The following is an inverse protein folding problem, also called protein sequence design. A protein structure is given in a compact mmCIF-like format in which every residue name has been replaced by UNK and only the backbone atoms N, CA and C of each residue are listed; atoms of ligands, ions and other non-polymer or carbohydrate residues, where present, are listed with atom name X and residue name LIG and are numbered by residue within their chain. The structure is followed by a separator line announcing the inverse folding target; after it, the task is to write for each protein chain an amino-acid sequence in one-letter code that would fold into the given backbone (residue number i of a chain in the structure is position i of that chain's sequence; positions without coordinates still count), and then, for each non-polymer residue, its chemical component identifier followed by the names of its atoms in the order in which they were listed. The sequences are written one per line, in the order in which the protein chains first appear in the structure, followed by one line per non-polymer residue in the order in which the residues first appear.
data_IF_294842118579
#
_entry.id   IF_294842118579
#
_cell.length_a   1.000
_cell.length_b   1.000
_cell.length_c   1.000
_cell.angle_alpha   90.00
_cell.angle_beta   90.00
_cell.angle_gamma   90.00
#
_symmetry.space_group_name_H-M   'P 1'
#
loop_
_entity.id
_entity.type
_entity.pdbx_description
1 polymer ?
#
# COMPACT_ATOMS: atom_id res chain seq x y z
N UNK A 1 33.62 17.37 -41.06
CA UNK A 1 32.59 16.20 -41.05
C UNK A 1 32.40 15.62 -40.24
N UNK A 2 32.74 15.58 -38.84
CA UNK A 2 32.29 14.59 -37.30
C UNK A 2 31.53 15.14 -36.67
N UNK A 3 31.69 16.84 -37.02
CA UNK A 3 30.66 17.88 -36.40
C UNK A 3 29.16 17.23 -36.56
N UNK A 4 28.53 16.96 -37.12
CA UNK A 4 27.16 16.24 -37.67
C UNK A 4 27.03 15.41 -36.79
N UNK A 5 28.04 13.86 -36.82
CA UNK A 5 27.92 12.93 -35.49
C UNK A 5 27.74 13.41 -34.25
N UNK A 6 28.75 15.08 -33.68
CA UNK A 6 28.39 15.03 -32.03
C UNK A 6 27.29 16.00 -32.01
N UNK A 7 26.30 16.44 -33.01
CA UNK A 7 25.17 17.12 -32.73
C UNK A 7 24.08 15.83 -32.62
N UNK A 8 24.38 14.55 -33.66
CA UNK A 8 23.33 13.75 -33.40
C UNK A 8 23.15 13.14 -32.17
N UNK A 9 24.55 12.86 -31.24
CA UNK A 9 24.74 11.82 -30.53
C UNK A 9 24.50 12.79 -29.16
N UNK A 10 24.70 14.15 -28.80
CA UNK A 10 24.10 15.34 -27.99
C UNK A 10 22.47 15.93 -27.78
N UNK A 11 21.71 15.61 -29.19
CA UNK A 11 20.55 15.63 -29.49
C UNK A 11 19.97 14.23 -29.32
N UNK A 12 20.43 13.11 -29.35
CA UNK A 12 20.03 11.81 -28.41
C UNK A 12 19.89 12.11 -27.09
N UNK A 13 21.53 12.46 -26.39
CA UNK A 13 21.52 12.17 -24.99
C UNK A 13 20.72 13.06 -24.29
N UNK A 14 20.16 14.42 -25.02
CA UNK A 14 19.60 15.68 -24.64
C UNK A 14 17.94 15.17 -24.21
N UNK A 15 17.56 14.30 -25.11
CA UNK A 15 16.38 13.75 -25.39
C UNK A 15 16.13 12.79 -24.29
N UNK A 16 16.76 12.01 -23.93
CA UNK A 16 17.12 11.07 -23.03
C UNK A 16 16.91 11.75 -21.73
N UNK A 17 17.94 12.81 -21.25
CA UNK A 17 17.60 13.09 -20.44
C UNK A 17 16.80 13.89 -20.27
N UNK A 18 16.16 14.68 -20.95
CA UNK A 18 14.85 15.02 -20.55
C UNK A 18 13.77 14.57 -20.20
N UNK A 19 13.89 13.35 -21.22
CA UNK A 19 12.61 11.98 -21.15
C UNK A 19 12.80 11.58 -19.77
N UNK A 20 13.93 11.64 -18.99
CA UNK A 20 14.19 11.12 -18.01
C UNK A 20 13.48 12.12 -16.64
N UNK A 21 13.64 12.99 -16.89
CA UNK A 21 13.50 14.18 -15.77
C UNK A 21 12.04 14.14 -15.61
N UNK A 22 11.40 14.55 -16.94
CA UNK A 22 9.98 14.82 -16.97
C UNK A 22 9.55 13.11 -15.85
N UNK A 23 9.59 12.15 -16.79
CA UNK A 23 9.40 11.28 -15.34
C UNK A 23 9.89 10.95 -14.14
N UNK A 24 10.24 11.55 -13.77
CA UNK A 24 10.56 11.63 -12.42
C UNK A 24 10.22 12.74 -11.87
N UNK A 25 9.72 13.93 -12.25
CA UNK A 25 9.32 14.91 -12.28
C UNK A 25 7.54 14.62 -11.88
N UNK A 26 7.10 13.86 -13.06
CA UNK A 26 5.63 13.25 -12.87
C UNK A 26 5.45 11.98 -11.96
N UNK A 27 6.32 11.66 -11.47
CA UNK A 27 6.24 10.39 -10.32
C UNK A 27 6.13 11.49 -8.62
N UNK A 28 7.02 12.37 -8.81
CA UNK A 28 7.33 12.94 -7.60
C UNK A 28 6.39 14.03 -7.58
N UNK A 29 5.47 14.82 -8.50
CA UNK A 29 4.50 15.04 -8.25
C UNK A 29 2.94 14.69 -8.42
N UNK A 30 2.67 13.37 -8.60
CA UNK A 30 1.72 12.52 -8.04
C UNK A 30 1.85 12.38 -6.55
N UNK A 31 3.23 12.11 -6.29
CA UNK A 31 3.55 11.57 -4.93
C UNK A 31 3.10 12.64 -3.68
N UNK A 32 2.68 13.90 -4.37
CA UNK A 32 2.36 15.31 -3.28
C UNK A 32 0.70 14.89 -3.19
N UNK A 33 0.13 14.36 -3.75
CA UNK A 33 -1.29 14.00 -3.76
C UNK A 33 -2.09 12.46 -2.55
N UNK A 34 -1.05 11.76 -2.77
CA UNK A 34 -1.39 10.32 -2.01
C UNK A 34 -0.86 10.08 -0.81
N UNK A 35 -1.40 11.09 0.70
CA UNK A 35 -1.56 10.68 1.81
C UNK A 35 -2.44 9.41 1.59
N UNK A 36 -2.07 8.03 1.88
CA UNK A 36 -2.58 7.19 1.65
C UNK A 36 -1.43 6.05 1.26
N UNK A 37 -1.74 4.40 0.91
CA UNK A 37 -0.14 3.85 0.88
C UNK A 37 -0.14 2.54 -0.85
N UNK A 38 1.13 2.73 -1.44
CA UNK A 38 1.83 1.66 -1.78
C UNK A 38 0.18 1.09 -2.29
N UNK A 39 -0.23 1.65 -3.51
CA UNK A 39 -0.66 0.54 -4.84
C UNK A 39 0.25 -0.03 -5.57
N UNK A 40 0.43 -1.51 -5.17
CA UNK A 40 1.53 -2.44 -5.60
C UNK A 40 1.31 -2.62 -7.07
N UNK A 41 2.05 -1.59 -7.44
CA UNK A 41 1.99 -1.15 -9.51
C UNK A 41 2.71 -2.77 -9.89
N UNK A 42 1.35 -3.49 -10.31
CA UNK A 42 1.08 -4.54 -11.03
C UNK A 42 1.77 -4.14 -12.25
N UNK A 43 3.43 -3.67 -12.34
CA UNK A 43 4.29 -4.15 -13.97
C UNK A 43 5.22 -5.18 -13.56
N UNK A 44 4.41 -6.67 -13.88
CA UNK A 44 4.84 -8.03 -13.64
C UNK A 44 4.95 -7.97 -14.95
N UNK A 45 5.20 -7.84 -15.89
CA UNK A 45 5.88 -8.54 -17.47
C UNK A 45 6.78 -9.10 -17.12
N UNK A 46 6.78 -10.97 -16.57
CA UNK A 46 7.62 -12.23 -16.91
C UNK A 46 7.66 -13.12 -15.26
N UNK A 47 6.73 -14.39 -15.47
CA UNK A 47 7.91 -15.12 -15.25
C UNK A 47 6.96 -15.79 -13.51
N UNK A 48 6.45 -16.76 -13.90
CA UNK A 48 6.26 -18.05 -12.33
C UNK A 48 5.17 -17.47 -11.78
N UNK A 49 3.84 -18.61 -12.44
CA UNK A 49 3.13 -19.38 -11.36
C UNK A 49 3.30 -19.08 -9.57
N UNK A 50 2.57 -18.35 -9.45
CA UNK A 50 2.46 -18.33 -7.86
C UNK A 50 0.81 -17.94 -8.00
N UNK A 51 0.79 -19.16 -6.89
CA UNK A 51 -0.44 -19.63 -6.61
C UNK A 51 -1.47 -18.23 -6.16
N UNK A 52 -2.63 -18.26 -6.98
CA UNK A 52 -3.42 -17.13 -6.95
C UNK A 52 -4.19 -17.24 -5.87
N UNK A 53 -4.09 -16.61 -4.80
CA UNK A 53 -4.52 -16.94 -3.60
C UNK A 53 -5.68 -15.83 -3.83
N UNK A 54 -6.68 -16.51 -4.03
CA UNK A 54 -8.10 -15.63 -4.01
C UNK A 54 -7.85 -14.64 -2.67
N UNK A 55 -8.17 -13.31 -3.25
CA UNK A 55 -7.73 -12.65 -2.03
C UNK A 55 -9.58 -12.44 -1.71
N UNK A 56 -9.49 -12.75 -0.26
CA UNK A 56 -11.02 -13.37 0.30
C UNK A 56 -10.74 -11.38 1.31
N UNK A 57 -11.46 -10.74 0.37
CA UNK A 57 -11.67 -9.45 1.25
C UNK A 57 -12.33 -9.21 2.50
N UNK A 58 -12.14 -8.87 3.95
CA UNK A 58 -12.73 -8.64 5.14
C UNK A 58 -13.67 -7.98 4.52
N UNK A 59 -15.09 -8.35 5.21
CA UNK A 59 -16.48 -7.97 5.67
C UNK A 59 -16.20 -6.54 5.35
N UNK A 60 -15.23 -5.74 6.35
CA UNK A 60 -15.52 -4.27 6.90
C UNK A 60 -14.87 -3.68 5.89
N UNK A 61 -14.45 -3.83 4.39
CA UNK A 61 -14.07 -3.55 3.42
C UNK A 61 -15.07 -3.68 2.34
N UNK A 62 -16.43 -4.12 2.56
CA UNK A 62 -17.60 -4.05 1.79
C UNK A 62 -18.70 -2.72 1.95
N UNK A 63 -18.88 -2.53 1.16
CA UNK A 63 -20.08 -1.10 0.94
C UNK A 63 -21.60 -2.38 1.11
N UNK A 64 -22.93 -1.22 1.76
CA UNK A 64 -23.97 -1.97 1.95
C UNK A 64 -24.37 -2.67 0.15
N UNK A 65 -23.56 -1.96 -0.69
CA UNK A 65 -24.20 -2.96 -2.23
C UNK A 65 -22.68 -4.02 -2.61
N UNK A 66 -21.83 -4.47 -1.89
CA UNK A 66 -20.99 -5.30 -2.31
C UNK A 66 -19.69 -4.68 -2.70
N UNK A 67 -19.34 -3.45 -3.03
CA UNK A 67 -18.07 -3.46 -3.34
C UNK A 67 -16.92 -3.32 -2.31
N UNK A 68 -15.89 -3.18 -2.68
CA UNK A 68 -14.98 -3.00 -2.01
C UNK A 68 -14.53 -1.70 -1.28
N UNK A 69 -14.58 -0.84 -0.40
CA UNK A 69 -14.31 0.40 0.23
C UNK A 69 -12.91 0.17 0.71
N UNK A 70 -12.15 0.99 0.07
CA UNK A 70 -10.83 1.70 0.46
C UNK A 70 -10.57 1.98 2.03
N UNK A 71 -11.47 2.15 2.53
CA UNK A 71 -10.96 2.31 4.27
C UNK A 71 -12.57 1.35 4.71
N UNK A 72 -11.83 1.03 6.12
CA UNK A 72 -13.02 0.45 7.00
C UNK A 72 -14.12 1.49 7.45
N UNK A 73 -15.20 1.49 7.56
CA UNK A 73 -16.18 2.07 7.84
C UNK A 73 -16.14 2.68 9.63
N UNK A 74 -15.47 3.76 9.52
CA UNK A 74 -15.35 4.12 11.13
C UNK A 74 -16.41 4.49 12.01
N UNK A 75 -17.11 3.55 12.55
CA UNK A 75 -18.59 4.14 13.42
C UNK A 75 -17.81 4.45 14.38
N UNK A 76 -17.76 5.68 14.65
CA UNK A 76 -17.52 6.51 15.84
C UNK A 76 -18.69 6.35 17.15
N UNK A 77 -18.57 5.46 18.34
CA UNK A 77 -18.89 5.26 19.25
C UNK A 77 -18.82 5.86 20.20
N UNK A 78 -19.71 7.10 21.49
CA UNK A 78 -19.25 7.81 22.30
C UNK A 78 -19.22 6.40 23.29
N UNK A 79 -18.24 6.14 23.60
CA UNK A 79 -18.08 5.35 24.90
C UNK A 79 -17.01 6.06 26.10
N UNK A 80 -16.81 5.30 27.42
CA UNK A 80 -15.86 5.75 28.17
C UNK A 80 -15.01 5.23 28.15
N UNK A 81 -13.58 5.49 28.71
CA UNK A 81 -12.76 5.58 28.84
C UNK A 81 -12.25 3.95 29.39
N UNK A 82 -12.98 3.72 30.68
CA UNK A 82 -13.11 2.67 30.94
C UNK A 82 -13.87 1.03 30.36
N UNK A 83 -14.85 1.49 29.90
CA UNK A 83 -15.35 0.91 28.95
C UNK A 83 -14.52 0.17 27.51
N UNK A 84 -14.18 1.58 27.53
CA UNK A 84 -12.84 0.69 25.71
C UNK A 84 -12.00 -0.08 26.31
N UNK A 85 -11.75 0.49 27.83
CA UNK A 85 -9.97 -0.40 28.03
C UNK A 85 -10.55 -2.31 28.41
N UNK A 86 -11.89 -2.31 28.71
CA UNK A 86 -12.14 -3.71 28.71
C UNK A 86 -13.03 -4.73 27.85
N UNK A 87 -13.27 -3.26 26.89
CA UNK A 87 -13.29 -3.81 25.28
C UNK A 87 -12.00 -4.21 24.68
N UNK A 88 -11.16 -3.81 24.81
CA UNK A 88 -9.70 -3.87 24.33
C UNK A 88 -9.18 -5.07 24.88
N UNK A 89 -9.22 -5.33 26.42
CA UNK A 89 -8.19 -6.39 26.90
C UNK A 89 -9.44 -7.77 26.76
N UNK A 90 -10.83 -7.64 26.59
CA UNK A 90 -11.57 -8.65 25.88
C UNK A 90 -11.48 -8.83 24.47
N UNK A 91 -10.85 -8.15 23.58
CA UNK A 91 -10.55 -8.11 22.34
C UNK A 91 -9.08 -9.10 22.15
N UNK A 92 -8.26 -8.49 22.87
CA UNK A 92 -6.97 -9.48 23.27
C UNK A 92 -6.86 -10.87 23.88
N UNK A 93 -7.36 -11.08 24.84
CA UNK A 93 -8.16 -12.35 25.65
C UNK A 93 -8.39 -13.36 24.31
N UNK A 94 -9.74 -13.22 23.79
CA UNK A 94 -10.17 -13.66 22.30
C UNK A 94 -9.41 -13.63 21.53
N UNK A 95 -8.58 -13.32 21.26
CA UNK A 95 -7.49 -13.35 19.79
C UNK A 95 -7.23 -14.98 19.56
N UNK A 96 -7.91 -15.46 18.00
CA UNK A 96 -7.22 -17.00 18.16
C UNK A 96 -5.79 -17.17 17.79
N UNK A 97 -4.88 -16.93 19.19
CA UNK A 97 -3.48 -16.87 18.82
C UNK A 97 -3.06 -17.12 20.18
N UNK A 98 -3.55 -16.82 21.15
CA UNK A 98 -2.46 -16.95 22.37
C UNK A 98 -2.33 -18.10 23.27
N UNK A 99 -1.55 -18.93 22.72
CA UNK A 99 -0.78 -19.79 23.16
C UNK A 99 0.66 -19.26 23.03
N UNK A 100 1.36 -19.04 23.93
CA UNK A 100 2.68 -19.14 24.30
C UNK A 100 3.14 -18.21 25.72
N UNK A 101 3.18 -18.90 26.91
CA UNK A 101 4.10 -18.35 28.10
C UNK A 101 3.53 -17.28 28.79
N UNK A 102 2.53 -17.93 29.63
CA UNK A 102 2.52 -16.82 31.06
C UNK A 102 2.73 -18.16 32.37
N UNK A 103 3.62 -18.93 32.35
CA UNK A 103 3.95 -19.90 33.45
C UNK A 103 5.32 -19.80 33.97
N UNK A 104 5.45 -19.65 35.20
CA UNK A 104 6.83 -19.05 35.61
C UNK A 104 7.49 -17.31 35.62
N UNK A 105 7.45 -17.12 36.80
CA UNK A 105 8.32 -17.14 38.16
C UNK A 105 7.36 -16.83 39.32
N UNK A 106 7.37 -18.20 40.05
CA UNK A 106 7.00 -18.01 41.73
C UNK A 106 8.51 -18.77 42.05
#
# INVERSE_FOLDING_TARGET
MLHLLYILAFTILAVLAVANLIRNLIMFSFDRERVYPGKYSSTDNQGYLSSRKQFIPHPELLDNAGNLIKEPLLVMRSVNVEDARQQLDALYESSPGQKIDRQEEG
#
